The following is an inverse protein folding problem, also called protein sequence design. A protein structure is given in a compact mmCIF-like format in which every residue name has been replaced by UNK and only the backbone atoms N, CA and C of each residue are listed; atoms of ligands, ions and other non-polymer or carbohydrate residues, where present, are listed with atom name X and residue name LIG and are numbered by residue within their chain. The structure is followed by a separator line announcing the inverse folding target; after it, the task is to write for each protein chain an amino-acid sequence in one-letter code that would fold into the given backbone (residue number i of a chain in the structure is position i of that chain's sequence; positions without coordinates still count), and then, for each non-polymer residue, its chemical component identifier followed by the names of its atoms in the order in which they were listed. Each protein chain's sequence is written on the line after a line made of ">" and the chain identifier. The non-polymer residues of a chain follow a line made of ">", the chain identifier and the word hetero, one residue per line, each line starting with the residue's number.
data_IF_095345653815
#
_entry.id   IF_095345653815
#
_cell.length_a   1.000
_cell.length_b   1.000
_cell.length_c   1.000
_cell.angle_alpha   90.00
_cell.angle_beta   90.00
_cell.angle_gamma   90.00
#
_symmetry.space_group_name_H-M   'P 1'
#
loop_
_entity.id
_entity.type
_entity.pdbx_description
1 polymer ?
#
# COMPACT_ATOMS: atom_id res chain seq x y z
N UNK A 1 -0.89 14.94 9.78
CA UNK A 1 0.07 14.03 8.48
C UNK A 1 0.36 12.69 9.13
N UNK A 2 -0.64 11.83 7.84
CA UNK A 2 -0.20 10.47 7.83
C UNK A 2 0.87 10.09 6.77
N UNK A 3 1.52 9.30 7.24
CA UNK A 3 2.98 8.78 6.19
C UNK A 3 2.68 7.74 6.11
N UNK A 4 2.41 7.00 4.84
CA UNK A 4 3.22 5.71 4.46
C UNK A 4 4.27 5.58 4.18
N UNK A 5 5.03 4.50 4.17
CA UNK A 5 6.65 4.05 3.34
C UNK A 5 6.30 2.54 2.56
N UNK A 6 6.26 2.81 1.25
CA UNK A 6 6.61 1.55 0.39
C UNK A 6 8.14 1.31 0.58
N UNK A 7 8.71 -0.27 0.66
CA UNK A 7 9.74 -0.94 0.76
C UNK A 7 10.82 -0.08 -0.69
N UNK A 8 10.23 0.17 -1.44
CA UNK A 8 10.99 0.69 -2.64
C UNK A 8 11.28 2.28 -2.06
N UNK A 9 11.52 2.64 -1.04
CA UNK A 9 11.58 3.93 -1.19
C UNK A 9 10.33 5.02 -0.91
N UNK A 10 9.83 5.10 -1.70
CA UNK A 10 8.10 5.71 -2.07
C UNK A 10 7.50 6.06 -0.71
N UNK A 11 7.05 7.11 -0.36
CA UNK A 11 6.54 7.60 1.08
C UNK A 11 5.56 8.44 0.36
N UNK A 12 4.38 8.11 1.04
CA UNK A 12 3.38 9.27 0.89
C UNK A 12 2.68 10.03 1.80
N UNK A 13 2.85 11.43 2.37
CA UNK A 13 2.60 12.11 3.10
C UNK A 13 1.08 13.09 3.40
N UNK A 14 0.18 13.01 4.00
CA UNK A 14 -0.84 13.77 3.23
C UNK A 14 -1.43 13.90 5.00
N UNK A 15 -2.34 14.98 4.58
CA UNK A 15 -2.89 15.87 5.97
C UNK A 15 -4.26 14.56 6.03
N UNK A 16 -4.86 14.10 4.71
CA UNK A 16 -6.20 13.03 4.99
C UNK A 16 -5.68 11.95 4.80
N UNK A 17 -5.89 10.96 5.51
CA UNK A 17 -5.39 9.43 5.76
C UNK A 17 -6.08 8.50 4.40
N UNK A 18 -6.88 9.22 3.68
CA UNK A 18 -7.44 7.88 2.90
C UNK A 18 -6.73 8.56 1.53
N UNK A 19 -6.46 10.27 1.79
CA UNK A 19 -5.33 10.69 0.43
C UNK A 19 -3.81 9.95 0.56
N UNK A 20 -3.78 9.74 1.80
CA UNK A 20 -2.51 8.89 2.01
C UNK A 20 -2.35 7.59 1.36
N UNK A 21 -3.57 7.01 1.71
CA UNK A 21 -3.89 5.77 1.11
C UNK A 21 -4.08 5.58 -0.26
N UNK A 22 -4.85 6.63 -1.11
CA UNK A 22 -4.95 6.54 -2.46
C UNK A 22 -3.88 6.17 -3.33
N UNK A 23 -2.96 7.18 -2.63
CA UNK A 23 -1.50 7.60 -2.78
C UNK A 23 -0.78 6.40 -3.05
N UNK A 24 -0.85 5.64 -1.98
CA UNK A 24 0.15 4.43 -1.66
C UNK A 24 -0.52 3.26 -2.71
N UNK A 25 -1.64 3.35 -2.99
CA UNK A 25 -1.99 2.07 -3.69
C UNK A 25 -1.99 2.56 -5.11
N UNK A 26 -1.93 3.74 -5.70
CA UNK A 26 -2.17 4.59 -6.74
C UNK A 26 -0.35 3.90 -7.00
N UNK A 27 0.58 4.05 -6.12
CA UNK A 27 1.90 3.97 -6.28
C UNK A 27 1.93 2.39 -6.34
N UNK A 28 1.32 1.48 -5.81
CA UNK A 28 1.86 -0.22 -5.72
C UNK A 28 1.08 -0.31 -7.15
N UNK A 29 -0.06 -0.07 -7.58
CA UNK A 29 -0.74 -0.62 -8.99
C UNK A 29 0.33 -0.05 -10.07
N UNK A 30 0.64 0.94 -9.97
CA UNK A 30 1.83 1.62 -11.36
C UNK A 30 3.37 1.10 -11.34
N UNK A 31 3.49 1.34 -10.25
CA UNK A 31 4.96 0.77 -9.95
C UNK A 31 5.71 -0.61 -9.61
N UNK A 32 4.80 -1.65 -8.67
CA UNK A 32 4.64 -3.05 -8.87
C UNK A 32 3.87 -3.83 -9.49
N UNK A 33 2.97 -3.03 -11.05
CA UNK A 33 1.93 -4.15 -11.57
C UNK A 33 2.57 -5.44 -12.04
N UNK A 34 3.41 -5.72 -12.04
CA UNK A 34 4.26 -6.38 -12.87
C UNK A 34 4.22 -7.42 -11.35
N UNK A 35 5.07 -7.51 -10.28
CA UNK A 35 5.34 -7.95 -9.03
C UNK A 35 3.60 -8.57 -8.64
N UNK A 36 2.71 -7.43 -8.72
CA UNK A 36 1.51 -7.95 -8.42
C UNK A 36 0.96 -9.20 -9.01
N UNK A 37 0.68 -9.01 -10.33
CA UNK A 37 0.29 -9.99 -11.50
C UNK A 37 0.93 -11.29 -11.52
N UNK A 38 2.31 -11.22 -11.11
CA UNK A 38 3.52 -12.74 -10.57
C UNK A 38 3.06 -13.70 -9.72
N UNK A 39 2.14 -12.86 -8.54
CA UNK A 39 1.61 -13.36 -7.57
C UNK A 39 0.60 -14.52 -7.39
N UNK A 40 0.45 -15.42 -6.80
CA UNK A 40 -0.97 -15.75 -7.00
C UNK A 40 -1.67 -15.31 -5.80
N UNK A 41 -3.29 -15.87 -5.61
CA UNK A 41 -4.62 -15.44 -5.27
C UNK A 41 -4.28 -15.32 -3.65
N UNK A 42 -4.06 -16.21 -2.98
CA UNK A 42 -3.38 -16.65 -1.64
C UNK A 42 -2.70 -15.38 -1.40
N UNK A 43 -1.30 -15.58 -2.49
CA UNK A 43 -0.29 -14.41 -1.81
C UNK A 43 -0.94 -12.60 -2.07
N UNK A 44 -1.95 -12.65 -2.91
CA UNK A 44 -2.55 -10.84 -2.92
C UNK A 44 -3.21 -11.24 -1.59
N UNK A 45 -3.87 -11.58 -1.16
CA UNK A 45 -4.97 -12.09 -0.12
C UNK A 45 -4.01 -12.11 1.34
N UNK A 46 -3.10 -12.83 1.15
CA UNK A 46 -2.01 -12.25 2.57
C UNK A 46 -1.42 -10.86 2.75
N UNK A 47 -0.98 -10.30 1.29
CA UNK A 47 -0.31 -9.27 0.99
C UNK A 47 -1.65 -8.45 1.61
N UNK A 48 -2.87 -8.46 1.31
CA UNK A 48 -3.56 -6.82 1.28
C UNK A 48 -4.32 -7.93 2.65
N UNK A 49 -4.29 -7.99 3.48
CA UNK A 49 -4.68 -8.45 4.73
C UNK A 49 -3.40 -7.74 5.86
N UNK A 50 -2.08 -8.21 5.15
CA UNK A 50 -1.30 -7.38 6.04
C UNK A 50 -1.19 -5.85 5.36
N UNK A 51 -1.33 -5.39 4.68
CA UNK A 51 -1.73 -4.07 4.24
C UNK A 51 -3.11 -3.38 5.04
N UNK A 52 -4.00 -3.92 5.37
CA UNK A 52 -5.44 -3.68 5.89
C UNK A 52 -4.92 -3.09 7.64
N UNK A 53 -4.07 -4.40 7.88
CA UNK A 53 -3.46 -4.54 9.55
C UNK A 53 -2.35 -3.00 9.47
N UNK A 54 -1.95 -2.92 8.86
CA UNK A 54 -0.77 -1.68 8.73
C UNK A 54 -1.58 -0.46 8.65
N UNK A 55 -3.00 -0.20 7.62
CA UNK A 55 -3.22 0.69 8.14
C UNK A 55 -4.17 1.14 9.63
N UNK A 56 -4.71 -0.05 10.03
CA UNK A 56 -5.58 -0.47 11.28
C UNK A 56 -4.17 0.26 12.35
N UNK A 57 -3.28 0.11 12.28
CA UNK A 57 -2.37 0.31 13.32
C UNK A 57 -1.83 1.77 13.25
N UNK A 58 -2.17 2.70 11.96
CA UNK A 58 -1.93 4.05 12.05
C UNK A 58 -3.14 4.68 11.79
N UNK A 59 -4.35 4.43 12.36
CA UNK A 59 -5.54 4.95 12.53
C UNK A 59 -5.32 5.69 13.89
#
# INVERSE_FOLDING_TARGET
>A
MHTLSCNCGFAATEDDKYKAEAAMWHHAIHDHADMLRSMSVEMLEQWLRGKDEQLKKGA
#
